data_IF_320939089712
#
_entry.id   IF_320939089712
#
_cell.length_a   1.000
_cell.length_b   1.000
_cell.length_c   1.000
_cell.angle_alpha   90.00
_cell.angle_beta   90.00
_cell.angle_gamma   90.00
#
_symmetry.space_group_name_H-M   'P 1'
#
loop_
_entity.id
_entity.type
_entity.pdbx_description
1 polymer ?
#
# COMPACT_ATOMS: atom_id res chain seq x y z
N UNK A 1 -13.44 -9.48 -15.28
CA UNK A 1 -12.25 -9.45 -14.15
C UNK A 1 -13.11 -10.30 -13.26
N UNK A 2 -11.93 -10.87 -13.15
CA UNK A 2 -11.96 -12.07 -11.69
C UNK A 2 -12.06 -11.87 -10.54
N UNK A 3 -12.54 -12.26 -9.52
CA UNK A 3 -12.26 -11.84 -8.31
C UNK A 3 -11.24 -11.94 -7.45
N UNK A 4 -9.89 -12.54 -7.78
CA UNK A 4 -9.04 -12.73 -6.98
C UNK A 4 -8.59 -10.94 -7.55
N UNK A 5 -8.20 -10.89 -8.84
CA UNK A 5 -8.21 -8.96 -9.15
C UNK A 5 -9.14 -8.12 -9.01
N UNK A 6 -10.29 -8.69 -8.19
CA UNK A 6 -11.25 -7.48 -7.66
C UNK A 6 -10.97 -7.48 -6.26
N UNK A 7 -10.53 -8.25 -5.86
CA UNK A 7 -10.05 -8.41 -4.08
C UNK A 7 -9.24 -7.06 -4.35
N UNK A 8 -7.50 -7.48 -5.07
CA UNK A 8 -6.96 -6.54 -5.17
C UNK A 8 -7.08 -4.89 -5.59
N UNK A 9 -7.56 -5.11 -6.66
CA UNK A 9 -7.87 -3.21 -7.11
C UNK A 9 -8.80 -3.10 -5.81
N UNK A 10 -9.83 -3.65 -5.11
CA UNK A 10 -10.36 -3.28 -3.95
C UNK A 10 -9.41 -2.79 -2.60
N UNK A 11 -8.36 -3.37 -1.99
CA UNK A 11 -6.95 -3.13 -1.34
C UNK A 11 -6.61 -2.23 -1.82
N UNK A 12 -6.17 -1.24 -2.60
CA UNK A 12 -5.71 -0.50 -3.67
C UNK A 12 -6.34 0.86 -3.53
N UNK A 13 -8.09 0.76 -4.13
CA UNK A 13 -8.91 1.50 -3.17
C UNK A 13 -8.74 2.47 -1.82
N UNK A 14 -8.64 1.00 -0.91
CA UNK A 14 -8.89 1.44 0.31
C UNK A 14 -7.38 2.02 0.80
N UNK A 15 -6.25 1.56 0.27
CA UNK A 15 -4.57 1.99 0.44
C UNK A 15 -4.86 3.62 0.08
N UNK A 16 -5.23 3.64 -1.05
CA UNK A 16 -5.63 5.07 -1.54
C UNK A 16 -5.92 6.45 -0.67
N UNK A 17 -7.10 5.91 0.40
CA UNK A 17 -7.27 6.32 1.10
C UNK A 17 -6.66 7.14 2.61
N UNK A 18 -5.71 5.80 2.55
CA UNK A 18 -4.73 6.01 3.87
C UNK A 18 -3.86 6.85 3.29
N UNK A 19 -3.32 6.97 1.60
CA UNK A 19 -2.09 7.94 0.63
C UNK A 19 -3.05 9.35 1.06
N UNK A 20 -4.64 9.72 0.80
CA UNK A 20 -4.57 11.11 1.19
C UNK A 20 -4.64 11.65 2.96
N UNK A 21 -4.81 10.55 3.44
CA UNK A 21 -4.62 10.87 5.00
C UNK A 21 -3.03 11.63 5.12
N UNK A 22 -2.09 10.60 4.72
CA UNK A 22 -1.09 11.21 4.74
C UNK A 22 -0.40 12.63 4.20
N UNK A 23 -1.01 12.45 2.71
CA UNK A 23 -1.07 14.18 2.18
C UNK A 23 -1.03 14.83 2.54
N UNK A 24 -2.54 14.82 3.79
CA UNK A 24 -2.85 16.00 4.42
C UNK A 24 -2.05 16.17 5.87
N UNK A 25 -1.72 15.12 6.16
CA UNK A 25 -0.65 15.20 7.49
C UNK A 25 0.97 15.91 7.19
N UNK A 26 1.32 15.79 5.99
CA UNK A 26 2.82 16.04 5.02
C UNK A 26 1.94 18.11 5.04
N UNK A 27 0.64 18.07 4.30
CA UNK A 27 0.42 19.50 4.18
C UNK A 27 0.74 20.43 5.39
N UNK A 28 -0.14 19.92 6.36
CA UNK A 28 -0.47 20.48 7.41
C UNK A 28 1.11 20.60 7.79
N UNK A 29 2.14 19.89 8.33
CA UNK A 29 3.19 20.35 8.59
C UNK A 29 3.96 21.18 7.94
N UNK A 30 3.83 21.57 6.45
CA UNK A 30 4.55 22.19 5.49
C UNK A 30 3.88 23.45 6.01
N UNK A 31 2.95 23.96 6.36
CA UNK A 31 1.38 24.73 6.52
C UNK A 31 2.67 25.55 7.65
N UNK A 32 3.33 24.98 9.06
CA UNK A 32 3.66 25.27 10.20
C UNK A 32 2.73 24.31 11.10
N UNK A 33 1.97 23.79 11.38
CA UNK A 33 1.01 23.25 11.83
C UNK A 33 1.49 21.75 12.53
N UNK A 34 1.21 21.31 13.97
CA UNK A 34 1.93 20.55 14.64
C UNK A 34 1.18 19.16 15.03
N UNK A 35 0.51 18.66 13.84
CA UNK A 35 -0.13 17.19 13.61
C UNK A 35 0.62 16.28 14.90
N UNK A 36 -0.24 15.38 15.50
CA UNK A 36 0.34 14.23 16.38
C UNK A 36 0.96 13.05 16.09
N UNK A 37 1.88 13.08 16.86
CA UNK A 37 2.75 12.13 16.21
C UNK A 37 2.16 10.45 15.87
N UNK A 38 1.30 10.23 16.19
CA UNK A 38 0.47 9.69 16.79
C UNK A 38 -0.61 9.13 15.48
N UNK A 39 -0.86 10.10 14.72
CA UNK A 39 -1.74 10.08 13.35
C UNK A 39 -0.38 9.17 12.49
N UNK A 40 0.48 10.25 12.38
CA UNK A 40 1.67 9.17 11.38
C UNK A 40 1.63 7.56 12.12
N UNK A 41 1.67 7.59 13.04
CA UNK A 41 2.35 5.75 13.82
C UNK A 41 0.57 4.97 13.24
N UNK A 42 -0.29 5.57 13.41
CA UNK A 42 -1.31 4.91 12.59
C UNK A 42 -1.32 4.56 11.30
N UNK A 43 -0.90 5.06 10.26
CA UNK A 43 -0.82 5.25 9.29
C UNK A 43 0.43 4.44 8.82
N UNK A 44 1.60 4.67 9.53
CA UNK A 44 2.69 3.47 9.04
C UNK A 44 2.24 2.61 9.70
N UNK A 45 1.41 2.03 10.84
CA UNK A 45 0.95 0.75 11.01
C UNK A 45 0.10 0.21 9.95
N UNK A 46 -0.86 1.04 9.46
CA UNK A 46 -1.73 0.54 8.49
C UNK A 46 -0.85 -0.05 7.10
N UNK A 47 0.47 1.04 6.44
CA UNK A 47 1.43 0.33 5.62
C UNK A 47 1.73 -0.71 5.97
N UNK A 48 2.16 -1.24 7.27
CA UNK A 48 2.90 -2.59 7.30
C UNK A 48 2.05 -3.72 7.90
N UNK A 49 0.73 -3.30 8.13
CA UNK A 49 -0.05 -4.66 8.23
C UNK A 49 -0.73 -4.94 7.28
N UNK A 50 -1.47 -3.99 6.51
CA UNK A 50 -2.85 -4.01 5.27
C UNK A 50 -1.93 -3.98 3.52
N UNK A 51 -1.14 -2.86 3.69
CA UNK A 51 -0.55 -2.65 2.29
C UNK A 51 0.50 -3.89 2.10
N UNK A 52 1.70 -3.99 3.09
CA UNK A 52 2.50 -5.33 2.91
C UNK A 52 1.97 -6.46 3.02
N UNK A 53 1.68 -7.13 4.73
CA UNK A 53 1.43 -8.09 5.05
C UNK A 53 0.28 -8.26 4.83
N UNK A 54 -0.40 -8.13 4.18
CA UNK A 54 -1.75 -8.62 3.63
C UNK A 54 -2.09 -8.30 2.05
N UNK A 55 -1.75 -7.26 1.06
CA UNK A 55 -1.95 -6.81 0.09
C UNK A 55 -0.78 -7.66 -1.02
N UNK A 56 0.95 -6.96 -0.65
CA UNK A 56 1.67 -7.20 -1.09
C UNK A 56 1.94 -9.07 -1.18
N UNK A 57 1.59 -9.24 -0.21
CA UNK A 57 1.79 -10.80 0.61
C UNK A 57 0.61 -12.07 -0.45
N UNK A 58 -0.40 -11.17 -0.59
CA UNK A 58 -1.00 -12.22 -1.56
C UNK A 58 -0.11 -11.60 -3.01
N UNK A 59 0.49 -10.74 -3.24
CA UNK A 59 1.13 -10.63 -4.74
C UNK A 59 2.36 -11.82 -4.79
N UNK A 60 3.40 -11.23 -3.88
CA UNK A 60 4.62 -11.98 -3.75
C UNK A 60 4.40 -13.60 -3.56
N UNK A 61 3.22 -13.93 -2.70
CA UNK A 61 3.56 -15.26 -2.26
C UNK A 61 2.47 -15.92 -3.51
N UNK A 62 1.91 -15.56 -4.19
CA UNK A 62 0.67 -16.18 -5.18
C UNK A 62 1.01 -15.92 -6.74
N UNK A 63 0.30 -14.26 -6.80
CA UNK A 63 0.46 -14.09 -8.26
C UNK A 63 1.23 -13.76 -8.83
N UNK A 64 2.65 -13.25 -8.36
CA UNK A 64 3.81 -13.32 -8.88
C UNK A 64 4.66 -14.71 -9.39
N UNK A 65 4.36 -15.80 -8.62
CA UNK A 65 4.79 -16.75 -8.90
C UNK A 65 3.85 -17.59 -9.71
N UNK A 66 2.40 -17.57 -9.65
CA UNK A 66 1.68 -17.81 -10.91
C UNK A 66 1.99 -16.94 -12.70
N UNK A 67 1.96 -16.26 -12.30
CA UNK A 67 2.81 -14.69 -13.33
C UNK A 67 3.83 -15.32 -13.89
N UNK A 68 4.79 -16.17 -13.39
CA UNK A 68 6.27 -16.24 -13.69
C UNK A 68 5.78 -17.93 -14.39
N UNK A 69 5.31 -18.92 -13.76
CA UNK A 69 4.66 -19.64 -14.16
C UNK A 69 4.52 -19.81 -15.50
N UNK A 70 3.85 -19.04 -15.92
CA UNK A 70 2.99 -18.88 -17.48
C UNK A 70 3.76 -18.05 -18.02
N UNK A 71 4.97 -17.54 -17.66
CA UNK A 71 5.92 -17.26 -18.32
C UNK A 71 6.43 -15.36 -18.85
N UNK A 72 5.99 -15.11 -17.56
CA UNK A 72 6.01 -13.58 -17.01
C UNK A 72 7.61 -13.31 -16.52
N UNK A 73 8.89 -12.98 -17.35
CA UNK A 73 10.20 -13.22 -16.54
C UNK A 73 10.02 -12.28 -14.96
N UNK A 74 10.82 -13.14 -13.90
CA UNK A 74 11.07 -12.47 -12.95
C UNK A 74 12.53 -11.71 -13.01
N UNK A 75 13.56 -12.01 -13.57
CA UNK A 75 14.52 -11.01 -13.71
C UNK A 75 14.13 -10.31 -15.25
N UNK A 76 14.26 -8.89 -15.22
CA UNK A 76 14.47 -7.98 -16.10
C UNK A 76 12.82 -7.55 -16.69
N UNK A 77 11.86 -8.58 -15.83
CA UNK A 77 10.09 -8.39 -16.55
C UNK A 77 9.58 -7.67 -15.53
N UNK A 78 8.31 -7.92 -15.83
CA UNK A 78 6.93 -7.24 -15.13
C UNK A 78 7.40 -7.39 -13.73
N UNK A 79 7.38 -8.56 -12.93
CA UNK A 79 7.28 -9.12 -11.90
C UNK A 79 8.25 -8.84 -11.57
N UNK A 80 9.91 -8.87 -11.80
CA UNK A 80 10.80 -8.03 -11.07
C UNK A 80 10.70 -6.55 -11.16
N UNK A 81 10.19 -5.35 -11.12
CA UNK A 81 9.33 -4.56 -11.23
C UNK A 81 8.98 -4.21 -9.79
N UNK A 82 7.82 -5.10 -9.91
CA UNK A 82 6.93 -4.82 -8.99
C UNK A 82 7.46 -5.25 -7.33
N UNK A 83 8.55 -6.46 -7.64
CA UNK A 83 9.14 -6.96 -6.46
C UNK A 83 10.48 -5.74 -6.14
N UNK A 84 11.05 -5.02 -6.87
CA UNK A 84 11.49 -4.20 -6.26
C UNK A 84 10.93 -3.25 -6.19
N UNK A 85 9.92 -2.69 -6.41
CA UNK A 85 9.31 -1.02 -5.80
C UNK A 85 8.29 -1.28 -4.81
N UNK A 86 8.04 -3.25 -3.89
CA UNK A 86 7.39 -3.14 -3.05
C UNK A 86 8.85 -2.94 -1.58
N UNK A 87 9.93 -3.46 -1.97
CA UNK A 87 11.44 -3.36 -1.26
C UNK A 87 11.59 -2.22 -1.28
N UNK A 88 11.17 -1.02 -2.45
CA UNK A 88 11.38 0.43 -2.19
C UNK A 88 10.09 1.19 -1.39
N UNK A 89 8.92 0.64 -1.30
CA UNK A 89 7.72 1.31 -0.08
C UNK A 89 8.02 0.57 1.05
N UNK A 90 9.05 -0.42 1.28
CA UNK A 90 8.94 -1.01 2.67
C UNK A 90 10.38 0.22 3.21
N UNK A 91 11.13 0.73 2.17
CA UNK A 91 12.04 1.62 2.59
C UNK A 91 11.12 2.86 3.08
N UNK A 92 10.81 3.38 2.33
CA UNK A 92 9.85 4.46 2.48
C UNK A 92 8.63 4.55 3.72
N UNK A 93 8.58 3.80 4.31
CA UNK A 93 7.94 3.59 5.41
C UNK A 93 8.82 3.43 6.23
N UNK A 94 9.84 2.54 6.04
CA UNK A 94 10.75 2.80 7.70
C UNK A 94 11.43 3.80 7.82
N UNK A 95 11.85 4.80 6.44
CA UNK A 95 12.35 6.03 7.25
C UNK A 95 11.50 6.86 7.84
N UNK A 96 10.12 6.84 7.10
CA UNK A 96 9.26 7.52 7.56
C UNK A 96 8.82 7.76 9.03
N UNK A 97 8.77 5.82 9.47
CA UNK A 97 9.07 5.90 11.14
C UNK A 97 9.98 5.98 11.89
N UNK A 98 11.14 6.29 11.22
CA UNK A 98 12.30 6.98 11.96
C UNK A 98 12.35 8.23 12.05
N UNK A 99 11.90 9.29 10.95
CA UNK A 99 11.39 10.57 10.94
C UNK A 99 10.75 11.15 12.04
N UNK A 100 8.98 10.08 11.93
CA UNK A 100 8.22 10.39 12.94
C UNK A 100 8.62 10.21 14.63
N UNK A 101 9.52 9.09 14.61
CA UNK A 101 10.03 9.31 15.68
C UNK A 101 11.30 10.03 16.22
N UNK A 102 12.01 10.75 15.36
CA UNK A 102 12.50 11.97 15.25
C UNK A 102 11.45 13.26 15.70
N UNK A 103 10.43 13.01 15.29
CA UNK A 103 9.51 14.60 15.16
C UNK A 103 9.41 14.54 17.07
N UNK A 104 8.37 13.45 17.63
CA UNK A 104 8.40 12.97 18.82
C UNK A 104 9.25 13.73 19.68
N UNK A 105 10.34 13.68 19.33
CA UNK A 105 11.74 14.24 20.23
C UNK A 105 11.75 15.71 20.08
N UNK A 106 11.36 16.51 19.61
CA UNK A 106 11.22 17.62 19.09
C UNK A 106 12.61 18.12 17.89
N UNK A 107 12.83 17.39 17.25
CA UNK A 107 14.44 17.18 16.04
C UNK A 107 13.63 18.45 15.17
N UNK A 108 14.25 19.43 15.09
CA UNK A 108 13.63 20.47 13.93
C UNK A 108 13.52 20.05 12.26
N UNK A 109 14.70 19.05 12.40
CA UNK A 109 14.95 18.57 10.97
C UNK A 109 14.08 17.41 10.69
N UNK A 110 13.25 16.65 11.62
CA UNK A 110 12.34 15.81 11.03
C UNK A 110 10.65 16.08 10.92
N UNK A 111 10.56 17.02 10.75
CA UNK A 111 9.55 17.66 9.59
C UNK A 111 9.98 17.69 8.32
N UNK A 112 10.49 17.85 7.95
CA UNK A 112 11.15 17.81 6.64
C UNK A 112 11.48 16.32 5.72
N UNK A 113 11.92 16.01 6.96
CA UNK A 113 12.34 14.05 6.46
C UNK A 113 10.68 13.46 6.37
N UNK A 114 9.75 13.74 7.31
CA UNK A 114 8.66 13.49 7.21
C UNK A 114 7.67 13.73 6.08
N UNK A 115 7.89 15.09 5.64
CA UNK A 115 7.48 15.39 3.96
C UNK A 115 8.08 14.55 3.09
N UNK A 116 8.95 14.91 2.66
CA UNK A 116 9.70 14.23 2.05
C UNK A 116 10.01 12.66 1.55
N UNK A 117 9.88 11.64 3.01
CA UNK A 117 9.61 10.05 2.64
C UNK A 117 8.06 10.09 2.58
N UNK A 118 7.14 10.76 3.31
CA UNK A 118 5.41 10.87 3.01
C UNK A 118 5.20 11.00 1.81
N UNK A 119 5.17 11.92 0.86
CA UNK A 119 5.64 12.25 -0.08
C UNK A 119 6.17 11.37 -1.50
N UNK A 120 7.14 10.81 -0.91
CA UNK A 120 8.01 9.72 -1.61
C UNK A 120 7.28 8.45 -1.90
N UNK A 121 7.08 7.94 -0.72
CA UNK A 121 6.15 6.99 -0.52
C UNK A 121 4.61 7.53 -1.41
N UNK A 122 4.08 8.00 -1.15
CA UNK A 122 2.36 8.77 -2.04
C UNK A 122 2.85 8.46 -3.44
N UNK A 123 3.65 9.13 -4.02
CA UNK A 123 4.24 9.32 -5.46
C UNK A 123 4.44 7.91 -5.83
N UNK A 124 5.20 7.10 -5.09
CA UNK A 124 5.69 5.74 -5.41
C UNK A 124 4.66 4.75 -5.35
N UNK A 125 4.06 4.59 -4.61
CA UNK A 125 2.33 3.88 -4.43
C UNK A 125 1.43 4.23 -5.63
N UNK A 126 0.84 5.15 -5.97
CA UNK A 126 0.37 5.71 -7.06
C UNK A 126 0.94 5.41 -8.19
N UNK A 127 2.20 5.15 -8.62
CA UNK A 127 2.69 4.63 -10.01
C UNK A 127 2.78 3.13 -9.90
N UNK A 128 2.95 2.51 -8.73
CA UNK A 128 3.01 1.33 -8.57
C UNK A 128 1.61 0.77 -8.89
N UNK A 129 0.46 0.82 -8.07
CA UNK A 129 -0.65 1.02 -8.29
C UNK A 129 -1.27 0.87 -9.56
N UNK A 130 -0.76 2.28 -10.20
CA UNK A 130 -0.96 2.16 -11.54
C UNK A 130 -0.87 0.99 -13.12
N UNK A 131 0.76 0.59 -12.16
CA UNK A 131 1.71 -0.62 -13.37
C UNK A 131 0.36 -1.60 -13.13
N UNK A 132 0.41 -1.92 -11.75
CA UNK A 132 -0.62 -3.24 -11.72
C UNK A 132 -1.67 -3.43 -12.09
N UNK A 133 -2.59 -2.41 -11.50
CA UNK A 133 -4.29 -2.52 -12.19
C UNK A 133 -4.36 -1.96 -13.68
N UNK A 134 -2.95 -1.76 -14.23
CA UNK A 134 -3.32 -1.06 -15.82
C UNK A 134 -2.39 -2.22 -17.23
N UNK A 135 -1.78 -3.09 -16.17
CA UNK A 135 -0.55 -3.84 -16.87
C UNK A 135 -0.88 -5.00 -16.47
N UNK A 136 -0.38 -5.08 -15.04
CA UNK A 136 0.41 -6.35 -14.80
C UNK A 136 -1.08 -7.47 -14.50
N UNK A 137 -2.69 -6.85 -14.08
CA UNK A 137 -3.76 -7.28 -13.76
C UNK A 137 -4.24 -7.59 -15.47
N UNK A 138 -4.08 -7.20 -16.12
CA UNK A 138 -4.42 -7.11 -17.40
C UNK A 138 -3.79 -8.23 -18.17
N UNK A 139 -2.28 -8.57 -17.62
CA UNK A 139 -1.70 -9.69 -18.83
C UNK A 139 -1.95 -11.09 -17.86
N UNK A 140 -2.56 -10.85 -16.26
CA UNK A 140 -2.86 -12.51 -15.55
C UNK A 140 -4.45 -12.23 -16.59
N UNK A 141 -5.31 -11.63 -16.95
CA UNK A 141 -6.56 -11.95 -17.46
C UNK A 141 -6.11 -12.49 -18.10
N UNK A 142 -5.32 -11.87 -19.24
CA UNK A 142 -5.29 -13.19 -20.84
C UNK A 142 -4.50 -14.14 -20.88
N UNK A 143 -3.63 -14.14 -19.47
CA UNK A 143 -3.00 -15.60 -19.28
C UNK A 143 -3.36 -16.78 -18.38
N UNK A 144 -3.95 -16.40 -17.73
CA UNK A 144 -4.96 -17.50 -16.83
C UNK A 144 -6.44 -18.00 -16.98
N UNK A 145 -6.44 -19.36 -16.69
CA UNK A 145 -7.71 -20.43 -16.69
C UNK A 145 -8.27 -20.19 -15.35
N UNK A 146 -9.55 -20.36 -15.46
CA UNK A 146 -10.75 -20.76 -14.28
C UNK A 146 -10.01 -21.88 -13.37
N UNK A 147 -9.34 -22.50 -13.53
CA UNK A 147 -8.95 -23.15 -12.22
C UNK A 147 -7.40 -22.61 -11.74
N UNK A 148 -6.82 -21.38 -12.70
CA UNK A 148 -5.83 -20.97 -11.84
C UNK A 148 -6.53 -19.71 -11.02
N UNK A 149 -7.23 -19.27 -11.48
CA UNK A 149 -8.12 -18.29 -10.77
C UNK A 149 -8.77 -18.87 -9.44
N UNK A 150 -9.29 -20.04 -9.71
CA UNK A 150 -9.93 -20.92 -8.68
C UNK A 150 -8.93 -21.26 -7.44
N UNK A 151 -7.47 -21.25 -8.06
CA UNK A 151 -6.61 -21.77 -7.25
C UNK A 151 -6.43 -20.93 -6.50
N UNK A 152 -6.07 -19.41 -6.73
CA UNK A 152 -5.63 -18.15 -6.67
C UNK A 152 -6.44 -17.71 -5.28
N UNK A 153 -7.66 -17.39 -5.93
CA UNK A 153 -8.86 -17.33 -4.50
C UNK A 153 -8.91 -17.82 -3.26
N UNK A 154 -8.55 -19.59 -3.00
CA UNK A 154 -8.51 -19.98 -2.28
C UNK A 154 -7.11 -19.63 -1.13
N UNK A 155 -6.20 -19.15 -2.14
CA UNK A 155 -4.42 -19.19 -1.62
C UNK A 155 -4.94 -17.68 -0.91
N UNK A 156 -5.36 -16.77 -1.37
CA UNK A 156 -5.94 -15.55 -0.64
C UNK A 156 -6.48 -15.58 0.05
N UNK A 157 -7.88 -16.17 0.47
CA UNK A 157 -8.39 -16.83 1.75
C UNK A 157 -7.08 -17.10 2.61
N UNK A 158 -6.63 -17.48 2.57
CA UNK A 158 -5.19 -18.24 3.71
C UNK A 158 -4.20 -17.19 4.08
N UNK A 159 -3.80 -16.27 3.17
CA UNK A 159 -3.35 -15.22 3.24
C UNK A 159 -4.42 -14.64 4.79
N UNK A 160 -5.22 -14.18 4.09
CA UNK A 160 -6.58 -13.08 5.17
C UNK A 160 -6.35 -13.61 6.65
N UNK A 161 -6.83 -15.25 7.07
CA UNK A 161 -6.59 -15.82 8.17
C UNK A 161 -5.71 -15.86 8.57
N UNK A 162 -4.54 -15.55 8.28
CA UNK A 162 -3.00 -15.49 8.45
C UNK A 162 -2.56 -14.07 9.53
N UNK A 163 -3.24 -13.06 8.64
CA UNK A 163 -3.13 -11.82 9.21
C UNK A 163 -3.63 -11.68 10.32
N UNK A 164 -4.70 -11.98 10.46
CA UNK A 164 -5.71 -12.35 11.87
C UNK A 164 -6.57 -10.63 12.47
N UNK A 165 -5.45 -9.41 12.62
CA UNK A 165 -5.83 -8.09 12.70
C UNK A 165 -6.37 -7.23 12.22
N UNK A 166 -6.25 -7.57 10.50
CA UNK A 166 -7.34 -6.47 9.77
C UNK A 166 -7.93 -7.18 8.10
N UNK A 167 -9.18 -7.38 9.05
CA UNK A 167 -10.04 -8.04 8.13
C UNK A 167 -10.27 -6.60 6.87
N UNK A 168 -10.80 -7.19 5.67
CA UNK A 168 -10.94 -6.40 4.81
C UNK A 168 -12.12 -4.97 5.25
N UNK A 169 -12.91 -5.13 6.41
CA UNK A 169 -13.75 -4.33 6.80
C UNK A 169 -13.12 -3.21 7.89
N UNK A 170 -12.18 -3.88 8.57
CA UNK A 170 -11.72 -3.06 9.95
C UNK A 170 -10.49 -2.47 9.24
N UNK A 171 -9.99 -2.76 8.26
CA UNK A 171 -8.85 -1.91 7.15
C UNK A 171 -9.98 -0.81 6.51
N UNK A 172 -10.79 -0.85 6.26
CA UNK A 172 -11.55 0.10 5.25
C UNK A 172 -12.31 1.06 6.37
N UNK A 173 -12.68 0.34 7.50
CA UNK A 173 -12.75 1.49 8.70
C UNK A 173 -12.21 2.42 9.24
N UNK A 174 -11.24 1.91 9.50
CA UNK A 174 -9.90 2.05 9.88
C UNK A 174 -9.19 3.81 9.16
N UNK A 175 -9.49 2.44 7.58
CA UNK A 175 -8.96 4.01 6.23
C UNK A 175 -9.91 4.94 6.23
N UNK A 176 -11.16 4.48 6.61
CA UNK A 176 -12.33 6.12 6.34
C UNK A 176 -12.05 6.35 7.61
N UNK A 177 -11.80 6.25 8.82
CA UNK A 177 -11.01 7.24 10.49
C UNK A 177 -10.27 8.38 10.13
N UNK A 178 -8.87 7.50 9.43
CA UNK A 178 -7.32 8.14 9.26
C UNK A 178 -7.97 9.20 7.86
N UNK A 179 -8.57 9.31 7.00
CA UNK A 179 -9.25 9.81 5.67
C UNK A 179 -10.00 10.78 6.14
N UNK A 180 -11.11 10.55 6.85
CA UNK A 180 -11.85 11.82 7.17
C UNK A 180 -11.45 12.83 8.26
N UNK A 181 -10.13 12.02 9.01
CA UNK A 181 -9.81 12.90 10.17
C UNK A 181 -8.90 14.23 9.73
N UNK A 182 -7.96 13.31 8.57
CA UNK A 182 -6.68 13.96 8.45
C UNK A 182 -6.12 14.16 6.57
N UNK A 183 -7.26 13.60 5.64
CA UNK A 183 -7.24 14.40 4.19
C UNK A 183 -7.32 15.62 4.41
N UNK A 184 -6.93 16.28 3.36
CA UNK A 184 -7.44 17.53 2.62
C UNK A 184 -8.90 17.33 2.41
N UNK A 185 -9.83 18.26 3.12
CA UNK A 185 -11.15 18.22 2.31
C UNK A 185 -11.19 19.20 0.67
N UNK A 186 -11.58 18.47 -0.07
CA UNK A 186 -11.42 19.24 -1.07
C UNK A 186 -12.63 20.68 -0.62
N UNK A 187 -11.86 22.10 -0.85
CA UNK A 187 -12.43 23.09 -1.30
C UNK A 187 -13.77 22.77 -2.04
N UNK A 188 -14.78 23.21 -1.03
CA UNK A 188 -16.30 22.64 -2.43
C UNK A 188 -16.25 24.09 -3.29
#
# INVERSE_FOLDING_TARGET
MHQPIRILDHEHRIIERILRALEGLCTRLVRGENPPAAAFLQIIDFFRTFADSCHHQKEEKYLFPVLEQHGVPRVGGPVGVMLYEHEMGRRFVADLASAVAAYEKGDPSARAAIVENGRGYIRHLAEHINKEDNILYKMAEDMFDDATWTALLAAFEKTEESVGACTHEKCERQAAELENSWALLASK
#
